data_IF_605368810053
#
_entry.id   IF_605368810053
#
_cell.length_a   1.000
_cell.length_b   1.000
_cell.length_c   1.000
_cell.angle_alpha   90.00
_cell.angle_beta   90.00
_cell.angle_gamma   90.00
#
_symmetry.space_group_name_H-M   'P 1'
#
loop_
_entity.id
_entity.type
_entity.pdbx_description
1 polymer ?
#
# COMPACT_ATOMS: atom_id res chain seq x y z
N UNK A 1 29.85 -2.89 17.11
CA UNK A 1 28.93 -2.40 16.00
C UNK A 1 28.03 -1.47 16.49
N UNK A 2 28.17 -0.57 15.47
CA UNK A 2 26.54 0.45 16.16
C UNK A 2 25.35 -0.23 15.31
N UNK A 3 24.38 0.16 16.32
CA UNK A 3 23.31 -0.15 16.00
C UNK A 3 22.12 0.56 15.21
N UNK A 4 21.57 0.68 14.44
CA UNK A 4 20.81 0.69 13.36
C UNK A 4 19.09 0.73 14.19
N UNK A 5 18.88 1.93 14.89
CA UNK A 5 17.29 2.78 15.12
C UNK A 5 16.44 2.31 14.02
N UNK A 6 15.15 1.54 13.83
CA UNK A 6 14.04 1.26 12.53
C UNK A 6 13.11 1.10 13.82
N UNK A 7 12.01 2.82 13.38
CA UNK A 7 10.64 2.45 14.30
C UNK A 7 9.80 2.10 12.98
N UNK A 8 8.76 1.52 13.27
CA UNK A 8 8.18 0.73 12.31
C UNK A 8 6.81 1.58 12.90
N UNK A 9 5.57 2.68 12.24
CA UNK A 9 4.87 2.73 13.18
C UNK A 9 3.20 1.94 12.34
N UNK A 10 3.38 1.22 11.36
CA UNK A 10 2.49 0.38 11.11
C UNK A 10 2.23 -0.99 11.47
N UNK A 11 1.05 -1.91 11.98
CA UNK A 11 0.96 -3.00 12.61
C UNK A 11 1.55 -3.73 11.49
N UNK A 12 2.95 -4.81 12.34
CA UNK A 12 2.92 -6.18 11.39
C UNK A 12 3.02 -7.41 12.49
N UNK A 13 2.66 -8.00 11.86
CA UNK A 13 2.61 -9.68 12.55
C UNK A 13 4.19 -9.99 12.88
N UNK A 14 4.12 -10.62 14.32
CA UNK A 14 5.73 -11.10 15.02
C UNK A 14 6.72 -11.56 13.66
N UNK A 15 5.66 -12.76 12.78
CA UNK A 15 6.81 -13.29 11.77
C UNK A 15 7.26 -12.04 10.99
N UNK A 16 7.01 -11.01 10.52
CA UNK A 16 7.24 -10.14 9.45
C UNK A 16 8.49 -9.57 10.38
N UNK A 17 8.32 -9.07 11.81
CA UNK A 17 9.11 -8.51 12.47
C UNK A 17 10.44 -9.27 12.74
N UNK A 18 10.19 -10.60 13.22
CA UNK A 18 11.11 -11.17 13.35
C UNK A 18 12.40 -11.76 11.99
N UNK A 19 11.43 -11.47 11.03
CA UNK A 19 12.46 -12.01 9.42
C UNK A 19 13.05 -10.32 9.21
N UNK A 20 12.89 -9.20 9.32
CA UNK A 20 13.45 -7.71 9.38
C UNK A 20 14.38 -8.13 10.30
N UNK A 21 14.39 -8.51 11.60
CA UNK A 21 15.40 -7.98 12.98
C UNK A 21 16.53 -9.23 12.72
N UNK A 22 15.45 -10.60 11.65
CA UNK A 22 17.24 -11.22 11.16
C UNK A 22 18.11 -11.12 10.22
N UNK A 23 17.84 -9.82 9.40
CA UNK A 23 18.26 -9.62 8.37
C UNK A 23 20.06 -9.22 8.79
N UNK A 24 20.26 -9.08 9.86
CA UNK A 24 21.11 -8.03 10.47
C UNK A 24 21.01 -8.02 12.03
N UNK A 25 21.93 -8.58 12.57
CA UNK A 25 22.31 -7.91 14.54
C UNK A 25 22.35 -6.66 14.69
N UNK A 26 22.75 -6.17 14.04
CA UNK A 26 23.05 -4.42 14.11
C UNK A 26 21.69 -4.14 14.31
N UNK A 27 20.32 -4.20 13.45
CA UNK A 27 19.08 -3.85 13.76
C UNK A 27 18.23 -4.04 14.50
N UNK A 28 17.71 -3.03 15.73
CA UNK A 28 16.74 -2.64 16.57
C UNK A 28 15.26 -2.41 15.87
N UNK A 29 14.57 -3.06 15.84
CA UNK A 29 13.23 -3.34 15.37
C UNK A 29 12.17 -2.70 16.45
N UNK A 30 11.92 -1.74 16.27
CA UNK A 30 10.58 -1.11 17.51
C UNK A 30 9.61 -0.88 16.51
N UNK A 31 8.26 -1.42 17.08
CA UNK A 31 6.98 -1.57 16.50
C UNK A 31 6.19 -0.76 17.18
N UNK A 32 5.36 0.69 16.63
CA UNK A 32 4.65 1.44 17.65
C UNK A 32 3.34 1.95 16.64
N UNK A 33 2.65 1.05 16.78
CA UNK A 33 1.44 0.97 15.66
C UNK A 33 0.68 2.86 16.11
N UNK A 34 0.71 3.72 15.09
CA UNK A 34 0.48 5.34 14.88
C UNK A 34 -0.36 5.06 13.62
N UNK A 35 -1.46 5.98 13.94
CA UNK A 35 -2.96 6.12 13.49
C UNK A 35 -2.82 7.54 12.55
N UNK A 36 -2.70 8.41 12.81
CA UNK A 36 -2.36 9.98 12.58
C UNK A 36 -0.60 10.64 12.85
N UNK A 37 -0.35 11.86 12.69
CA UNK A 37 0.86 12.27 12.78
C UNK A 37 1.03 12.91 14.30
N UNK A 38 0.06 12.87 15.03
CA UNK A 38 0.83 13.32 16.51
C UNK A 38 1.18 11.89 17.19
N UNK A 39 0.47 10.85 16.73
CA UNK A 39 0.75 9.81 17.39
C UNK A 39 2.18 9.50 17.35
N UNK A 40 2.57 9.77 15.80
CA UNK A 40 3.63 9.48 15.36
C UNK A 40 4.94 10.32 15.87
N UNK A 41 4.77 11.99 15.98
CA UNK A 41 5.49 12.78 16.83
C UNK A 41 5.50 11.72 18.05
N UNK A 42 4.59 12.06 18.75
CA UNK A 42 4.87 11.25 20.21
C UNK A 42 6.09 10.02 20.01
N UNK A 43 5.76 9.08 19.08
CA UNK A 43 6.24 7.87 19.08
C UNK A 43 8.06 8.41 18.60
N UNK A 44 8.50 9.49 17.87
CA UNK A 44 9.50 9.82 17.30
C UNK A 44 9.84 10.64 18.44
N UNK A 45 9.05 11.34 19.79
CA UNK A 45 9.87 11.98 20.87
C UNK A 45 10.32 10.75 21.78
N UNK A 46 9.95 10.06 21.85
CA UNK A 46 10.00 8.68 23.07
C UNK A 46 11.23 7.77 22.49
N UNK A 47 11.65 7.44 21.10
CA UNK A 47 12.39 6.67 20.72
C UNK A 47 13.75 7.95 19.70
N UNK A 48 14.03 9.10 20.29
CA UNK A 48 14.23 10.15 19.56
C UNK A 48 15.66 9.65 18.33
N UNK A 49 16.52 8.46 18.49
CA UNK A 49 17.73 8.05 18.17
C UNK A 49 17.38 7.41 16.75
N UNK A 50 16.08 7.58 16.24
CA UNK A 50 15.50 6.61 15.18
C UNK A 50 16.13 6.82 13.82
N UNK A 51 17.46 5.85 13.05
CA UNK A 51 17.93 6.05 11.83
C UNK A 51 17.13 6.21 10.56
N UNK A 52 15.83 4.84 10.64
CA UNK A 52 14.39 4.41 9.49
C UNK A 52 13.43 4.73 10.08
N UNK A 53 12.76 5.53 9.58
CA UNK A 53 11.28 5.62 9.95
C UNK A 53 10.37 4.85 8.69
N UNK A 54 9.33 3.73 9.27
CA UNK A 54 8.27 3.41 8.56
C UNK A 54 7.06 3.46 8.94
N UNK A 55 6.59 4.40 8.00
CA UNK A 55 4.97 5.18 8.59
C UNK A 55 4.54 5.63 6.79
N UNK A 56 3.05 5.68 7.46
CA UNK A 56 2.38 6.43 6.66
C UNK A 56 2.26 7.87 6.69
N UNK A 57 1.58 8.24 7.84
CA UNK A 57 1.70 9.75 8.04
C UNK A 57 2.81 9.92 9.02
N UNK A 58 3.16 11.49 8.26
CA UNK A 58 4.71 11.87 8.55
C UNK A 58 4.15 13.14 9.41
N UNK A 59 4.77 13.28 10.90
CA UNK A 59 4.67 14.64 10.69
C UNK A 59 5.64 15.78 10.69
N UNK A 60 4.88 17.13 10.41
CA UNK A 60 5.78 18.16 9.58
C UNK A 60 6.78 18.74 10.07
N UNK A 61 7.41 18.15 11.93
CA UNK A 61 8.77 18.45 12.69
C UNK A 61 8.84 16.93 12.52
N UNK A 62 9.10 16.03 11.76
CA UNK A 62 9.87 14.47 11.68
C UNK A 62 11.04 14.86 11.55
N UNK A 63 12.00 16.07 11.07
CA UNK A 63 13.30 16.33 10.60
C UNK A 63 13.81 16.51 12.42
N UNK A 64 12.70 17.96 12.99
CA UNK A 64 13.53 18.18 14.16
C UNK A 64 13.30 17.32 15.62
N UNK A 65 12.07 16.42 15.53
CA UNK A 65 11.98 15.15 16.04
C UNK A 65 13.38 13.43 15.89
N UNK A 66 13.53 13.79 14.61
CA UNK A 66 14.30 12.58 14.68
C UNK A 66 15.56 13.03 14.14
N UNK A 67 15.91 13.88 14.64
CA UNK A 67 17.45 14.40 13.48
C UNK A 67 18.64 13.34 13.02
N UNK A 68 18.73 12.10 13.74
CA UNK A 68 19.48 10.73 13.36
C UNK A 68 18.67 10.16 11.60
N UNK A 69 17.23 10.64 11.84
CA UNK A 69 16.53 10.15 10.92
C UNK A 69 17.89 10.11 9.45
N UNK A 70 17.48 9.11 8.57
CA UNK A 70 18.42 8.47 7.33
C UNK A 70 17.34 8.20 6.28
N UNK A 71 16.19 7.56 6.57
CA UNK A 71 16.04 6.66 5.31
C UNK A 71 14.08 6.49 5.99
N UNK A 72 13.15 7.46 5.39
CA UNK A 72 12.11 6.94 5.10
C UNK A 72 11.68 5.86 4.25
N UNK A 73 10.85 5.32 4.65
CA UNK A 73 10.27 4.34 3.95
C UNK A 73 8.96 4.10 4.23
N UNK A 74 8.11 5.02 3.22
CA UNK A 74 6.37 4.88 3.27
C UNK A 74 6.02 3.72 3.07
N UNK A 75 4.88 3.37 4.09
CA UNK A 75 3.61 2.78 3.85
C UNK A 75 2.77 2.91 2.78
N UNK A 76 3.50 3.40 1.53
CA UNK A 76 2.28 3.83 0.48
C UNK A 76 2.95 3.16 -0.71
N UNK A 77 2.12 3.43 -1.67
CA UNK A 77 2.77 2.81 -3.32
C UNK A 77 3.24 4.45 -3.96
N UNK A 78 2.55 5.83 -3.44
CA UNK A 78 2.89 6.69 -4.22
C UNK A 78 3.27 8.02 -3.01
N UNK A 79 3.79 8.83 -3.15
CA UNK A 79 4.23 9.75 -2.27
C UNK A 79 3.86 11.12 -2.72
N UNK A 80 2.43 11.30 -3.20
CA UNK A 80 2.10 12.91 -3.28
C UNK A 80 1.79 13.62 -2.14
N UNK A 81 1.31 12.89 -0.90
CA UNK A 81 0.99 13.31 0.18
C UNK A 81 2.11 13.89 1.13
N UNK A 82 3.27 14.30 0.83
CA UNK A 82 3.93 14.05 1.49
C UNK A 82 5.43 15.35 0.36
N UNK A 83 4.90 15.35 -0.95
CA UNK A 83 5.53 16.66 -1.72
C UNK A 83 6.05 18.08 -1.19
N UNK A 84 4.73 18.50 -0.34
CA UNK A 84 5.33 19.92 0.09
C UNK A 84 5.98 19.85 1.44
N UNK A 85 6.07 18.64 1.90
CA UNK A 85 6.62 18.01 3.58
C UNK A 85 8.44 18.36 3.28
N UNK A 86 8.76 19.19 4.30
CA UNK A 86 10.28 19.81 4.74
C UNK A 86 11.13 18.22 4.45
N UNK A 87 10.89 16.85 4.52
CA UNK A 87 12.02 15.82 4.37
C UNK A 87 12.47 15.68 2.79
N UNK A 88 11.22 16.39 1.85
CA UNK A 88 11.52 16.09 0.38
C UNK A 88 12.61 16.62 -0.50
N UNK A 89 12.90 18.35 0.87
CA UNK A 89 14.75 19.00 0.41
C UNK A 89 15.46 19.04 1.52
N UNK A 90 15.55 17.75 1.87
CA UNK A 90 16.54 16.77 2.98
C UNK A 90 17.39 15.82 2.70
N UNK A 91 18.43 15.55 3.28
CA UNK A 91 19.55 14.13 2.56
C UNK A 91 18.57 12.62 2.95
N UNK A 92 17.41 12.91 3.33
CA UNK A 92 16.75 11.26 3.76
C UNK A 92 16.54 10.62 2.86
N UNK A 93 16.97 9.46 2.64
CA UNK A 93 16.55 9.13 1.59
C UNK A 93 15.30 8.31 1.98
N UNK A 94 13.91 8.27 0.50
CA UNK A 94 13.04 8.27 0.60
C UNK A 94 12.39 7.29 -0.51
N UNK A 95 12.01 6.12 0.01
CA UNK A 95 11.10 4.82 -0.29
C UNK A 95 9.60 4.79 -0.24
N UNK A 96 9.11 4.21 -1.34
CA UNK A 96 7.85 4.04 -1.33
C UNK A 96 7.37 2.09 -1.88
N UNK A 97 6.23 2.01 -1.03
CA UNK A 97 5.82 0.26 -1.73
C UNK A 97 5.46 0.13 -3.05
N UNK A 98 6.41 0.89 -3.77
CA UNK A 98 5.52 0.48 -5.74
C UNK A 98 5.60 -1.24 -5.84
N UNK A 99 4.29 -0.79 -6.35
CA UNK A 99 3.71 -2.46 -7.27
C UNK A 99 3.80 -3.17 -6.38
N UNK A 100 3.51 -3.19 -4.99
CA UNK A 100 3.07 -4.05 -4.48
C UNK A 100 0.75 -4.08 -4.57
N UNK A 101 0.56 -3.05 -5.35
CA UNK A 101 -0.72 -3.46 -5.79
C UNK A 101 -0.89 -3.78 -7.42
N UNK A 102 0.24 -4.51 -7.90
CA UNK A 102 -0.03 -4.32 -9.32
C UNK A 102 -0.56 -5.73 -9.59
N UNK A 103 -0.64 -6.62 -8.86
CA UNK A 103 -1.50 -8.09 -9.08
C UNK A 103 -3.12 -7.99 -8.51
N UNK A 104 -3.17 -7.44 -7.54
CA UNK A 104 -4.22 -7.11 -6.96
C UNK A 104 -5.45 -5.93 -8.02
N UNK A 105 -4.72 -5.27 -8.42
CA UNK A 105 -5.36 -4.38 -9.43
C UNK A 105 -5.67 -4.67 -10.69
N UNK A 106 -4.71 -5.52 -11.19
CA UNK A 106 -4.95 -6.44 -12.35
C UNK A 106 -6.11 -7.20 -12.26
N UNK A 107 -5.78 -7.89 -11.52
CA UNK A 107 -7.33 -8.97 -11.13
C UNK A 107 -8.40 -8.68 -10.78
N UNK A 108 -8.74 -7.36 -10.05
CA UNK A 108 -10.00 -6.58 -10.20
C UNK A 108 -10.12 -5.56 -11.44
N UNK A 109 -9.18 -4.86 -12.14
CA UNK A 109 -9.20 -4.65 -13.61
C UNK A 109 -10.20 -5.79 -14.37
N UNK A 110 -9.72 -6.72 -14.60
CA UNK A 110 -10.38 -7.82 -15.28
C UNK A 110 -11.24 -8.66 -15.08
N UNK A 111 -11.50 -8.80 -13.60
CA UNK A 111 -12.62 -9.19 -13.18
C UNK A 111 -13.64 -8.73 -13.49
N UNK A 112 -13.79 -7.01 -13.55
CA UNK A 112 -14.72 -5.66 -14.06
C UNK A 112 -14.82 -5.98 -15.25
N UNK A 113 -14.22 -5.97 -15.85
CA UNK A 113 -13.80 -6.11 -17.54
C UNK A 113 -15.04 -7.58 -17.86
N UNK A 114 -14.36 -8.64 -17.39
CA UNK A 114 -14.98 -10.14 -17.54
C UNK A 114 -16.55 -9.87 -16.91
N UNK A 115 -16.60 -9.28 -15.81
CA UNK A 115 -18.08 -9.05 -15.45
C UNK A 115 -18.97 -7.94 -15.92
N UNK A 116 -18.70 -6.89 -16.72
CA UNK A 116 -19.40 -6.25 -17.63
C UNK A 116 -19.62 -7.08 -18.89
N UNK A 117 -18.72 -7.25 -19.70
CA UNK A 117 -18.62 -8.21 -20.62
C UNK A 117 -19.38 -9.25 -20.93
N UNK A 118 -19.16 -10.25 -20.18
CA UNK A 118 -20.67 -11.24 -19.86
C UNK A 118 -21.63 -10.84 -19.16
N UNK A 119 -22.18 -10.00 -18.80
CA UNK A 119 -23.01 -8.92 -18.28
C UNK A 119 -23.51 -10.14 -16.83
N UNK A 120 -22.25 -10.16 -16.11
CA UNK A 120 -22.54 -10.92 -14.80
C UNK A 120 -23.83 -10.31 -14.07
N UNK A 121 -24.07 -9.31 -13.47
CA UNK A 121 -24.84 -8.95 -12.71
C UNK A 121 -26.27 -9.28 -13.13
N UNK A 122 -26.57 -9.22 -14.59
CA UNK A 122 -27.72 -9.67 -15.50
C UNK A 122 -28.39 -11.38 -15.33
N UNK A 123 -27.21 -12.30 -15.17
CA UNK A 123 -27.03 -13.39 -15.31
C UNK A 123 -27.38 -13.88 -13.55
N UNK A 124 -26.70 -12.99 -12.84
CA UNK A 124 -26.73 -13.50 -11.54
C UNK A 124 -28.55 -12.86 -10.97
N UNK A 125 -29.39 -11.86 -11.27
CA UNK A 125 -30.00 -11.57 -11.68
C UNK A 125 -31.53 -12.48 -11.86
N UNK A 126 -31.34 -13.30 -13.14
CA UNK A 126 -32.44 -14.28 -13.69
C UNK A 126 -31.98 -15.31 -12.90
N UNK A 127 -30.97 -15.70 -12.22
CA UNK A 127 -30.57 -17.24 -11.70
C UNK A 127 -31.03 -16.77 -10.15
N UNK A 128 -31.35 -15.83 -9.69
CA UNK A 128 -31.98 -14.94 -8.14
C UNK A 128 -33.23 -15.30 -8.40
N UNK A 129 -33.97 -14.84 -9.47
CA UNK A 129 -35.33 -14.49 -9.46
C UNK A 129 -36.02 -15.81 -10.84
N UNK A 130 -35.12 -17.13 -10.41
CA UNK A 130 -35.10 -18.57 -11.39
C UNK A 130 -35.81 -18.22 -12.42
N UNK A 131 -35.54 -16.73 -13.25
CA UNK A 131 -35.51 -16.95 -14.75
C UNK A 131 -35.07 -17.64 -15.70
N UNK A 132 -35.62 -17.95 -16.51
CA UNK A 132 -34.71 -18.28 -18.45
C UNK A 132 -35.21 -17.55 -19.04
N UNK A 133 -34.65 -16.54 -19.60
CA UNK A 133 -35.09 -15.45 -20.56
C UNK A 133 -35.17 -15.92 -21.60
N UNK A 134 -35.96 -15.76 -22.76
CA UNK A 134 -36.18 -16.10 -24.21
C UNK A 134 -35.06 -15.17 -24.51
N UNK A 135 -34.48 -15.71 -25.68
CA UNK A 135 -33.54 -15.19 -26.43
C UNK A 135 -32.47 -15.28 -26.09
N UNK A 136 -32.27 -15.88 -24.67
CA UNK A 136 -30.77 -15.89 -24.09
C UNK A 136 -29.47 -16.28 -24.31
N UNK A 137 -29.43 -16.63 -25.69
CA UNK A 137 -28.75 -17.12 -26.65
C UNK A 137 -27.88 -15.44 -26.89
N UNK A 138 -28.67 -14.82 -27.32
CA UNK A 138 -28.71 -13.60 -28.25
C UNK A 138 -27.87 -12.55 -27.15
N UNK A 139 -28.60 -12.53 -25.83
CA UNK A 139 -28.59 -12.03 -24.52
C UNK A 139 -27.18 -12.51 -23.71
N UNK A 140 -26.75 -13.46 -23.30
CA UNK A 140 -25.89 -14.01 -23.32
C UNK A 140 -24.57 -14.13 -24.15
N UNK A 141 -24.52 -14.48 -24.96
CA UNK A 141 -23.35 -14.88 -25.93
C UNK A 141 -23.06 -13.64 -26.21
N UNK A 142 -21.37 -13.51 -25.93
CA UNK A 142 -20.61 -12.40 -26.14
C UNK A 142 -19.35 -12.50 -26.56
N UNK A 143 -18.87 -11.81 -27.71
CA UNK A 143 -17.46 -12.11 -27.95
C UNK A 143 -16.75 -12.07 -26.96
N UNK A 144 -15.41 -12.92 -27.20
CA UNK A 144 -14.41 -13.36 -26.25
C UNK A 144 -13.39 -11.99 -25.97
N UNK A 145 -12.43 -11.96 -25.17
CA UNK A 145 -11.68 -10.85 -24.92
C UNK A 145 -10.34 -11.16 -26.21
N UNK A 146 -10.67 -12.20 -26.42
CA UNK A 146 -9.14 -11.93 -27.58
C UNK A 146 -9.33 -11.45 -28.39
N UNK A 147 -7.90 -10.38 -28.67
CA UNK A 147 -8.07 -9.73 -29.93
C UNK A 147 -8.23 -8.28 -29.26
N UNK A 148 -8.99 -8.04 -28.23
CA UNK A 148 -9.33 -7.08 -27.72
C UNK A 148 -8.61 -6.03 -27.55
N UNK A 149 -8.44 -4.70 -27.66
CA UNK A 149 -7.29 -3.80 -27.07
C UNK A 149 -7.45 -2.94 -25.69
N UNK A 150 -6.91 -2.72 -24.55
CA UNK A 150 -7.11 -2.03 -23.30
C UNK A 150 -6.39 -0.88 -23.28
N UNK A 151 -7.19 0.44 -23.37
CA UNK A 151 -6.23 1.52 -23.15
C UNK A 151 -6.13 1.69 -21.60
N UNK A 152 -5.44 1.50 -20.90
CA UNK A 152 -4.55 2.72 -19.68
C UNK A 152 -4.09 4.37 -19.57
N UNK A 153 -5.06 4.42 -19.08
CA UNK A 153 -4.83 5.70 -18.44
C UNK A 153 -4.28 5.88 -16.95
N UNK A 154 -2.81 6.38 -16.65
CA UNK A 154 -2.59 6.98 -14.93
C UNK A 154 -1.39 7.10 -15.14
#
# INVERSE_FOLDING_TARGET
MERIEILCTARFSDQVLDGLRAVSPRLHVTQQTCHDADEVAAALKDHGAVEVLYTFPLPVDALELAPGLRWLQLHSAGANHILDHPVMQSDVQITTVSGIHATPIAEYAFASILAHRWRVPLWTHCQREREWPEGRWKLFSRPELRGSTLGILG
#
